data_IF_697182967842
#
_entry.id   IF_697182967842
#
_cell.length_a   1.000
_cell.length_b   1.000
_cell.length_c   1.000
_cell.angle_alpha   90.00
_cell.angle_beta   90.00
_cell.angle_gamma   90.00
#
_symmetry.space_group_name_H-M   'P 1'
#
loop_
_entity.id
_entity.type
_entity.pdbx_description
1 polymer ?
#
# COMPACT_ATOMS: atom_id res chain seq x y z
N UNK A 1 31.40 -16.08 -14.10
CA UNK A 1 30.48 -14.79 -14.85
C UNK A 1 31.17 -13.75 -14.21
N UNK A 2 31.50 -12.53 -15.26
CA UNK A 2 31.69 -10.93 -14.83
C UNK A 2 30.73 -10.61 -14.18
N UNK A 3 30.58 -9.93 -12.54
CA UNK A 3 29.33 -9.44 -11.97
C UNK A 3 29.26 -7.85 -12.54
N UNK A 4 28.43 -7.92 -13.66
CA UNK A 4 28.31 -6.24 -13.43
C UNK A 4 27.62 -5.29 -12.31
N UNK A 5 28.86 -4.29 -11.66
CA UNK A 5 28.75 -3.73 -11.03
C UNK A 5 27.82 -2.30 -11.28
N UNK A 6 26.81 -1.81 -10.44
CA UNK A 6 25.72 -0.68 -10.86
C UNK A 6 26.45 0.34 -9.59
N UNK A 7 26.08 1.56 -10.35
CA UNK A 7 26.45 2.60 -9.44
C UNK A 7 25.45 3.09 -8.54
N UNK A 8 25.43 3.51 -7.22
CA UNK A 8 24.53 4.03 -6.68
C UNK A 8 23.16 4.68 -6.84
N UNK A 9 23.59 5.12 -7.55
CA UNK A 9 22.45 6.44 -8.60
C UNK A 9 21.45 5.75 -9.25
N UNK A 10 22.18 4.78 -9.87
CA UNK A 10 21.48 3.96 -10.86
C UNK A 10 20.72 3.38 -10.14
N UNK A 11 21.16 2.71 -9.40
CA UNK A 11 20.31 1.43 -8.63
C UNK A 11 19.17 2.34 -8.14
N UNK A 12 18.88 3.33 -7.70
CA UNK A 12 17.79 4.42 -7.10
C UNK A 12 17.34 4.64 -8.47
N UNK A 13 17.44 5.03 -9.59
CA UNK A 13 16.55 5.41 -10.55
C UNK A 13 15.74 3.97 -11.08
N UNK A 14 16.70 3.01 -11.10
CA UNK A 14 16.44 2.13 -11.60
C UNK A 14 14.79 1.27 -10.74
N UNK A 15 14.85 1.17 -9.51
CA UNK A 15 14.12 1.66 -7.98
C UNK A 15 12.84 2.20 -8.73
N UNK A 16 12.88 3.59 -8.90
CA UNK A 16 12.08 4.86 -8.86
C UNK A 16 11.33 4.62 -10.01
N UNK A 17 12.28 4.24 -11.58
CA UNK A 17 11.14 3.74 -12.72
C UNK A 17 10.32 2.82 -12.62
N UNK A 18 10.46 1.28 -11.88
CA UNK A 18 9.55 0.60 -11.20
C UNK A 18 8.61 0.60 -10.31
N UNK A 19 8.90 1.82 -9.85
CA UNK A 19 8.24 2.26 -9.01
C UNK A 19 6.91 3.13 -9.68
N UNK A 20 7.35 3.83 -10.79
CA UNK A 20 6.07 4.95 -11.43
C UNK A 20 5.90 4.21 -12.52
N UNK A 21 6.23 2.24 -13.36
CA UNK A 21 5.69 1.80 -13.86
C UNK A 21 4.99 0.83 -13.17
N UNK A 22 5.17 0.89 -12.12
CA UNK A 22 4.45 -0.04 -11.53
C UNK A 22 4.47 -1.39 -11.99
N UNK A 23 5.62 -1.75 -12.77
CA UNK A 23 5.99 -2.95 -13.13
C UNK A 23 7.77 -3.53 -12.85
N UNK A 24 8.20 -3.92 -12.11
CA UNK A 24 9.63 -3.78 -12.26
C UNK A 24 10.18 -4.98 -13.61
N UNK A 25 9.07 -5.71 -14.31
CA UNK A 25 9.85 -6.73 -15.57
C UNK A 25 9.58 -5.24 -16.23
N UNK A 26 9.08 -4.54 -16.79
CA UNK A 26 9.43 -3.57 -17.73
C UNK A 26 10.34 -2.68 -17.39
N UNK A 27 10.43 -2.11 -16.45
CA UNK A 27 11.86 -1.28 -15.81
C UNK A 27 12.78 -2.09 -15.88
N UNK A 28 12.94 -3.80 -15.73
CA UNK A 28 14.28 -4.47 -16.25
C UNK A 28 14.68 -4.37 -17.99
N UNK A 29 13.21 -4.91 -18.58
CA UNK A 29 13.46 -4.24 -20.13
C UNK A 29 13.95 -3.15 -20.64
N UNK A 30 13.30 -1.85 -20.24
CA UNK A 30 14.12 -0.98 -20.66
C UNK A 30 15.16 -0.60 -20.13
N UNK A 31 15.80 -1.00 -18.35
CA UNK A 31 17.56 -0.83 -18.78
C UNK A 31 18.20 -1.44 -18.91
N UNK A 32 17.81 -2.86 -19.29
CA UNK A 32 18.49 -4.01 -20.10
C UNK A 32 18.97 -5.04 -18.84
N UNK A 33 18.63 -4.89 -17.47
CA UNK A 33 19.34 -5.33 -16.75
C UNK A 33 18.18 -6.51 -16.11
N UNK A 34 18.73 -7.52 -15.01
CA UNK A 34 17.87 -8.66 -14.75
C UNK A 34 16.83 -8.33 -13.94
N UNK A 35 15.95 -8.74 -13.82
CA UNK A 35 14.15 -8.49 -12.97
C UNK A 35 14.82 -8.66 -11.26
N UNK A 36 15.64 -9.79 -10.89
CA UNK A 36 15.82 -10.07 -9.87
C UNK A 36 17.11 -9.11 -8.85
N UNK A 37 17.94 -8.24 -10.08
CA UNK A 37 18.69 -7.24 -9.62
C UNK A 37 17.44 -5.64 -9.26
N UNK A 38 16.67 -5.59 -9.68
CA UNK A 38 15.85 -4.43 -9.48
C UNK A 38 15.04 -4.62 -8.10
N UNK A 39 14.79 -6.43 -8.33
CA UNK A 39 13.95 -6.74 -6.63
C UNK A 39 14.73 -6.88 -5.98
N UNK A 40 16.40 -6.91 -5.54
CA UNK A 40 16.94 -6.53 -4.50
C UNK A 40 17.69 -4.78 -4.39
N UNK A 41 17.43 -4.43 -5.62
CA UNK A 41 17.67 -3.15 -5.19
C UNK A 41 16.67 -2.52 -4.65
N UNK A 42 14.62 -2.52 -4.83
CA UNK A 42 13.86 -2.41 -4.50
C UNK A 42 13.69 -2.84 -2.73
N UNK A 43 14.34 -4.06 -2.68
CA UNK A 43 14.64 -4.26 -1.07
C UNK A 43 15.54 -3.26 -0.45
N UNK A 44 16.63 -3.01 -0.97
CA UNK A 44 17.53 -2.08 -0.60
C UNK A 44 17.73 -0.86 -0.65
N UNK A 45 17.03 -0.12 -1.26
CA UNK A 45 17.05 1.34 -1.62
C UNK A 45 15.39 1.71 -2.03
N UNK A 46 14.65 0.84 -2.18
CA UNK A 46 12.84 0.92 -2.57
C UNK A 46 12.29 1.96 -0.76
N UNK A 47 11.73 2.68 -1.49
CA UNK A 47 11.19 3.40 -0.27
C UNK A 47 9.96 2.58 0.31
N UNK A 48 10.14 2.78 1.70
CA UNK A 48 9.13 1.85 2.82
C UNK A 48 8.07 2.27 2.08
N UNK A 49 7.59 3.02 1.75
CA UNK A 49 5.89 3.20 0.91
C UNK A 49 5.43 2.59 -0.08
N UNK A 50 6.47 1.09 -0.47
CA UNK A 50 5.91 0.65 -1.32
C UNK A 50 5.45 -1.04 -0.57
N UNK A 51 5.71 -1.52 0.57
CA UNK A 51 5.10 -2.25 1.43
C UNK A 51 3.97 -2.53 1.30
N UNK A 52 3.24 -1.74 0.90
CA UNK A 52 1.33 -1.81 0.95
C UNK A 52 0.87 -2.84 0.01
N UNK A 53 1.68 -3.12 -1.15
CA UNK A 53 1.19 -3.90 -2.36
C UNK A 53 1.69 -5.46 -2.37
N UNK A 54 2.83 -5.94 -1.96
CA UNK A 54 3.40 -7.60 -1.93
C UNK A 54 3.11 -8.02 -0.39
N UNK A 55 2.20 -9.48 -0.61
CA UNK A 55 2.52 -10.43 -0.21
C UNK A 55 3.10 -10.89 0.90
N UNK A 56 2.60 -11.41 2.61
CA UNK A 56 3.34 -11.73 3.62
C UNK A 56 5.03 -11.30 3.72
N UNK A 57 4.72 -9.65 4.60
CA UNK A 57 5.72 -9.46 5.60
C UNK A 57 4.30 -10.05 6.56
N UNK A 58 5.12 -10.53 7.37
CA UNK A 58 3.93 -10.90 8.56
C UNK A 58 3.87 -9.87 9.46
N UNK A 59 2.56 -9.35 9.65
CA UNK A 59 1.98 -7.87 10.05
C UNK A 59 2.62 -7.89 12.26
N UNK A 60 3.51 -7.27 12.41
CA UNK A 60 4.18 -7.50 13.48
C UNK A 60 2.43 -7.06 14.27
N UNK A 61 2.80 -8.07 15.51
CA UNK A 61 1.85 -8.33 16.65
C UNK A 61 1.05 -7.05 17.06
N UNK A 62 1.55 -6.23 16.72
CA UNK A 62 1.08 -5.05 16.79
C UNK A 62 0.53 -3.89 15.97
N UNK A 63 0.75 -4.52 14.20
CA UNK A 63 -0.17 -4.48 13.50
C UNK A 63 -1.48 -4.79 13.47
N UNK A 64 -2.22 -5.85 13.74
CA UNK A 64 -2.68 -7.09 13.78
C UNK A 64 -4.06 -6.71 14.98
N UNK A 65 -3.57 -6.07 16.12
CA UNK A 65 -4.27 -5.56 17.42
C UNK A 65 -4.96 -4.41 16.94
N UNK A 66 -4.09 -3.49 16.07
CA UNK A 66 -4.41 -2.07 15.94
C UNK A 66 -5.24 -2.32 14.76
N UNK A 67 -5.03 -3.38 13.76
CA UNK A 67 -6.31 -3.57 12.85
C UNK A 67 -7.41 -3.94 13.82
N UNK A 68 -7.49 -4.96 14.37
CA UNK A 68 -8.66 -5.24 15.16
C UNK A 68 -9.54 -4.01 15.84
N UNK A 69 -8.67 -3.70 16.89
CA UNK A 69 -9.12 -1.92 17.54
C UNK A 69 -9.86 -1.16 16.07
N UNK A 70 -9.18 -1.44 14.89
CA UNK A 70 -9.80 0.02 14.04
C UNK A 70 -11.56 -0.49 13.51
N UNK A 71 -10.89 -1.81 12.97
CA UNK A 71 -12.26 -2.38 12.65
C UNK A 71 -13.72 -2.06 13.51
N UNK A 72 -13.38 -2.65 14.68
CA UNK A 72 -14.27 -2.10 15.48
C UNK A 72 -15.13 -1.16 15.79
N UNK A 73 -13.59 -0.14 15.64
CA UNK A 73 -14.19 1.28 15.83
C UNK A 73 -14.74 1.62 14.53
N UNK A 74 -14.82 1.66 13.04
CA UNK A 74 -15.70 1.37 12.48
C UNK A 74 -16.86 0.58 11.86
N UNK A 75 -17.01 0.00 12.95
CA UNK A 75 -18.09 -1.06 13.04
C UNK A 75 -19.48 -0.03 13.84
N UNK A 76 -18.38 0.93 15.14
CA UNK A 76 -19.59 1.48 15.81
C UNK A 76 -19.84 2.85 15.66
N UNK A 77 -18.73 3.42 14.52
CA UNK A 77 -19.23 4.49 13.85
C UNK A 77 -20.43 4.36 12.82
N UNK A 78 -20.20 3.11 12.07
CA UNK A 78 -21.21 2.91 11.47
C UNK A 78 -22.77 2.77 11.62
N UNK A 79 -22.50 1.68 12.86
CA UNK A 79 -23.87 1.71 13.59
C UNK A 79 -24.47 2.97 14.12
N UNK A 80 -23.54 3.99 15.03
CA UNK A 80 -24.17 5.24 14.97
C UNK A 80 -24.60 5.89 13.84
N UNK A 81 -23.71 6.18 12.45
CA UNK A 81 -24.09 6.52 11.44
C UNK A 81 -25.37 6.37 10.85
N UNK A 82 -25.39 4.96 11.29
CA UNK A 82 -26.93 4.72 10.82
C UNK A 82 -28.11 5.13 11.31
N UNK A 83 -28.11 4.93 12.52
CA UNK A 83 -29.10 5.89 13.69
C UNK A 83 -28.93 6.94 13.73
N UNK A 84 -27.90 7.81 13.55
CA UNK A 84 -28.28 9.52 13.01
C UNK A 84 -29.00 9.75 11.75
N UNK A 85 -28.71 8.77 10.88
CA UNK A 85 -29.89 9.27 9.37
C UNK A 85 -30.74 8.81 9.63
N UNK A 86 -31.21 7.21 9.73
CA UNK A 86 -32.72 6.89 10.35
C UNK A 86 -33.25 7.97 11.18
N UNK A 87 -33.04 8.62 12.40
CA UNK A 87 -33.55 9.82 12.94
C UNK A 87 -33.66 10.85 12.22
N UNK A 88 -32.76 11.51 11.46
CA UNK A 88 -32.77 12.49 10.51
C UNK A 88 -34.01 12.24 9.39
N UNK A 89 -33.70 10.86 9.05
CA UNK A 89 -35.18 10.78 8.04
C UNK A 89 -36.23 10.75 8.64
N UNK A 90 -36.42 10.24 10.33
CA UNK A 90 -37.65 10.06 10.47
C UNK A 90 -38.58 11.28 10.87
N UNK A 91 -37.70 12.41 11.31
CA UNK A 91 -38.09 13.88 11.97
C UNK A 91 -38.11 14.51 10.31
N UNK A 92 -37.22 14.32 9.33
CA UNK A 92 -37.35 15.06 7.78
C UNK A 92 -38.84 14.61 7.15
N UNK A 93 -39.61 13.32 7.70
CA UNK A 93 -41.09 13.15 7.50
C UNK A 93 -41.84 13.34 7.87
N UNK A 94 -41.53 13.50 9.78
CA UNK A 94 -42.75 14.33 10.49
C UNK A 94 -43.06 15.70 10.08
N UNK A 95 -41.88 16.61 10.30
CA UNK A 95 -42.33 17.90 9.23
C UNK A 95 -43.26 18.14 7.67
N UNK A 96 -43.39 17.27 7.10
CA UNK A 96 -44.27 16.92 5.94
C UNK A 96 -45.98 16.91 6.51
N UNK A 97 -46.32 17.18 7.73
CA UNK A 97 -47.83 16.98 8.59
C UNK A 97 -48.32 18.30 8.62
#
# INVERSE_FOLDING_TARGET
MKNKTYTKEFKQQAVELAESLGSRKEASRQLGVSDASIHNWAAKFGSQTSKVGSASAPLSATDAEELKRLRRENADLKKVNHILKSAAAFFSQDHLK
#
